data_IF_743293176939
#
_entry.id   IF_743293176939
#
_cell.length_a   1.000
_cell.length_b   1.000
_cell.length_c   1.000
_cell.angle_alpha   90.00
_cell.angle_beta   90.00
_cell.angle_gamma   90.00
#
_symmetry.space_group_name_H-M   'P 1'
#
loop_
_entity.id
_entity.type
_entity.pdbx_description
1 polymer ?
#
# COMPACT_ATOMS: atom_id res chain seq x y z
N UNK A 1 2.58 5.14 -6.04
CA UNK A 1 1.60 5.16 -6.86
C UNK A 1 2.00 4.51 -8.56
N UNK A 2 0.81 3.61 -8.94
CA UNK A 2 1.23 2.83 -10.16
C UNK A 2 0.89 3.88 -11.25
N UNK A 3 -0.32 4.06 -10.93
CA UNK A 3 -0.79 5.34 -12.27
C UNK A 3 -0.84 6.33 -12.54
N UNK A 4 0.03 6.96 -13.83
CA UNK A 4 0.52 7.42 -14.51
C UNK A 4 -0.02 9.18 -14.01
N UNK A 5 -0.97 9.29 -14.20
CA UNK A 5 -1.99 10.56 -13.92
C UNK A 5 -1.82 10.91 -12.56
N UNK A 6 -2.03 9.77 -11.87
CA UNK A 6 -2.90 9.46 -10.21
C UNK A 6 -1.24 9.90 -9.83
N UNK A 7 -0.25 9.48 -10.04
CA UNK A 7 1.51 9.58 -9.78
C UNK A 7 1.94 11.07 -10.28
N UNK A 8 1.23 11.77 -11.22
CA UNK A 8 1.81 13.02 -11.61
C UNK A 8 0.68 13.81 -10.74
N UNK A 9 -0.36 13.74 -10.61
CA UNK A 9 -1.17 14.69 -9.07
C UNK A 9 -0.38 14.46 -7.90
N UNK A 10 0.27 13.20 -7.42
CA UNK A 10 1.09 13.18 -5.94
C UNK A 10 2.04 13.77 -6.17
N UNK A 11 2.91 14.23 -7.49
CA UNK A 11 4.03 15.05 -7.68
C UNK A 11 4.05 16.27 -7.37
N UNK A 12 2.61 16.91 -7.67
CA UNK A 12 2.38 18.10 -7.99
C UNK A 12 1.75 18.42 -6.80
N UNK A 13 1.44 17.78 -5.78
CA UNK A 13 0.78 18.23 -4.68
C UNK A 13 1.83 18.59 -3.60
N UNK A 14 3.19 17.54 -3.96
CA UNK A 14 4.09 17.51 -3.18
C UNK A 14 5.16 18.71 -3.79
N UNK A 15 5.05 18.79 -4.82
CA UNK A 15 5.51 20.15 -5.39
C UNK A 15 5.41 21.55 -4.76
N UNK A 16 3.87 21.73 -5.24
CA UNK A 16 3.14 22.86 -4.47
C UNK A 16 3.21 22.85 -2.79
N UNK A 17 3.51 22.28 -2.14
CA UNK A 17 3.71 22.30 -0.83
C UNK A 17 5.24 22.34 -0.52
N UNK A 18 5.77 22.11 -1.25
CA UNK A 18 7.01 22.65 -1.05
C UNK A 18 8.03 21.48 -0.32
N UNK A 19 7.81 20.13 -0.53
CA UNK A 19 8.50 19.08 -0.25
C UNK A 19 9.55 18.48 -0.29
N UNK A 20 10.47 18.94 0.29
CA UNK A 20 11.63 18.40 -0.26
C UNK A 20 12.51 17.16 0.10
N UNK A 21 11.36 16.43 0.90
CA UNK A 21 11.89 14.96 1.60
C UNK A 21 11.23 13.98 1.07
N UNK A 22 10.61 14.21 -0.15
CA UNK A 22 9.65 13.04 -0.83
C UNK A 22 9.84 12.50 -1.63
N UNK A 23 10.41 11.24 -2.06
CA UNK A 23 11.09 10.81 -3.37
C UNK A 23 9.43 10.02 -3.83
N UNK A 24 9.27 10.13 -5.09
CA UNK A 24 8.35 9.23 -5.57
C UNK A 24 8.75 8.29 -6.62
N UNK A 25 7.72 6.92 -6.63
CA UNK A 25 8.27 6.34 -7.32
C UNK A 25 6.84 5.88 -8.21
N UNK A 26 6.77 5.88 -9.58
CA UNK A 26 5.98 5.65 -10.72
C UNK A 26 6.07 3.95 -10.81
N UNK A 27 5.57 3.14 -9.70
CA UNK A 27 5.27 1.90 -9.61
C UNK A 27 4.31 1.12 -8.65
N UNK A 28 4.01 0.00 -8.69
CA UNK A 28 3.31 -1.20 -7.96
C UNK A 28 4.42 -1.62 -7.12
N UNK A 29 3.96 -2.29 -5.91
CA UNK A 29 4.57 -3.11 -5.12
C UNK A 29 4.46 -4.27 -5.21
N UNK A 30 5.16 -5.61 -5.18
CA UNK A 30 4.27 -6.87 -5.22
C UNK A 30 5.55 -8.10 -5.07
N UNK A 31 5.03 -9.40 -5.32
CA UNK A 31 5.97 -10.01 -4.91
C UNK A 31 7.36 -10.32 -5.87
N UNK A 32 6.65 -9.94 -6.90
CA UNK A 32 8.10 -10.44 -8.09
C UNK A 32 7.95 -9.45 -9.37
N UNK A 33 8.85 -9.23 -10.06
CA UNK A 33 9.29 -8.19 -11.50
C UNK A 33 8.23 -8.75 -11.81
N UNK A 34 7.15 -7.70 -12.74
CA UNK A 34 6.63 -7.98 -14.06
C UNK A 34 6.06 -6.44 -14.53
N UNK A 35 5.45 -6.58 -15.32
CA UNK A 35 4.60 -5.61 -16.23
C UNK A 35 3.27 -6.01 -16.81
N UNK A 36 2.35 -5.36 -15.51
CA UNK A 36 1.10 -5.66 -16.21
C UNK A 36 -0.01 -4.68 -16.64
N UNK A 37 -0.71 -5.04 -17.86
CA UNK A 37 -1.99 -4.29 -18.33
C UNK A 37 -3.18 -4.36 -17.77
N UNK A 38 -3.08 -3.38 -17.35
CA UNK A 38 -4.47 -2.81 -16.31
C UNK A 38 -5.64 -1.97 -16.28
N UNK A 39 -7.10 -1.66 -15.88
CA UNK A 39 -7.78 -0.62 -16.47
C UNK A 39 -7.07 0.76 -15.26
N UNK A 40 -7.31 2.05 -15.94
CA UNK A 40 -6.39 2.85 -15.16
C UNK A 40 -7.53 3.57 -15.04
N UNK A 41 -7.66 4.08 -13.67
CA UNK A 41 -8.87 5.00 -13.33
C UNK A 41 -9.39 6.24 -13.93
N UNK A 42 -10.78 6.27 -13.96
CA UNK A 42 -11.06 7.55 -14.65
C UNK A 42 -10.97 9.02 -13.99
N UNK A 43 -10.45 9.78 -14.35
CA UNK A 43 -10.38 10.83 -13.61
C UNK A 43 -10.75 12.10 -13.80
N UNK A 44 -11.46 12.06 -15.15
CA UNK A 44 -12.66 13.17 -15.62
C UNK A 44 -14.56 12.47 -15.51
N UNK A 45 -14.51 11.40 -14.28
CA UNK A 45 -15.57 10.88 -14.38
C UNK A 45 -15.85 10.85 -12.12
N UNK A 46 -17.07 10.64 -11.64
CA UNK A 46 -17.15 10.48 -10.13
C UNK A 46 -16.61 8.84 -10.41
N UNK A 47 -14.90 9.19 -9.65
CA UNK A 47 -14.34 7.62 -9.13
C UNK A 47 -13.90 7.65 -7.87
N UNK A 48 -14.17 6.99 -6.87
CA UNK A 48 -12.87 6.71 -5.92
C UNK A 48 -11.35 5.78 -6.98
N UNK A 49 -10.32 7.19 -7.41
CA UNK A 49 -9.39 6.31 -6.99
C UNK A 49 -8.20 5.78 -6.43
N UNK A 50 -8.75 5.93 -5.16
CA UNK A 50 -7.69 5.29 -4.11
C UNK A 50 -7.81 3.99 -4.25
N UNK A 51 -9.58 3.38 -4.04
CA UNK A 51 -9.87 2.03 -4.51
C UNK A 51 -9.29 1.13 -5.89
N UNK A 52 -8.52 2.03 -6.58
CA UNK A 52 -8.05 1.44 -7.86
C UNK A 52 -7.09 0.46 -7.43
N UNK A 53 -7.43 -0.58 -7.64
CA UNK A 53 -6.17 -2.28 -7.68
C UNK A 53 -5.68 -2.48 -8.96
N UNK A 54 -4.44 -2.77 -8.66
CA UNK A 54 -3.23 -3.32 -9.49
C UNK A 54 -3.56 -5.05 -9.79
N UNK A 55 -3.66 -5.38 -9.06
CA UNK A 55 -3.87 -6.97 -8.59
C UNK A 55 -5.85 -7.14 -8.40
N UNK A 56 -6.19 -7.86 -9.21
CA UNK A 56 -7.30 -8.69 -9.17
C UNK A 56 -8.48 -7.47 -9.39
N UNK A 57 -8.42 -6.65 -10.40
CA UNK A 57 -9.27 -5.43 -10.91
C UNK A 57 -10.60 -5.73 -10.99
N UNK A 58 -11.74 -5.39 -10.28
CA UNK A 58 -13.26 -5.10 -10.02
C UNK A 58 -13.51 -4.84 -11.19
N UNK A 59 -14.87 -5.14 -11.76
CA UNK A 59 -15.76 -4.56 -12.79
C UNK A 59 -16.02 -2.96 -12.04
N UNK A 60 -16.62 -2.65 -13.04
CA UNK A 60 -16.79 -1.12 -12.61
C UNK A 60 -18.02 -1.69 -11.75
N UNK A 61 -18.50 -0.51 -10.88
CA UNK A 61 -19.36 -0.44 -9.58
C UNK A 61 -20.25 0.79 -9.40
N UNK A 62 -21.20 1.06 -8.65
CA UNK A 62 -22.00 2.42 -8.88
C UNK A 62 -22.71 1.95 -7.44
N UNK A 63 -22.13 1.65 -6.26
CA UNK A 63 -23.03 1.50 -5.16
C UNK A 63 -23.20 3.28 -4.20
N UNK A 64 -24.18 3.03 -3.26
CA UNK A 64 -24.91 4.12 -2.48
C UNK A 64 -22.85 4.53 -1.97
N UNK A 65 -22.05 3.69 -1.54
CA UNK A 65 -20.55 3.54 -0.84
C UNK A 65 -19.42 3.83 -1.86
N UNK A 66 -19.45 3.10 -2.85
CA UNK A 66 -18.22 3.09 -3.78
C UNK A 66 -18.76 3.50 -5.24
N UNK A 67 -17.91 4.86 -6.11
CA UNK A 67 -17.84 4.72 -7.57
C UNK A 67 -16.80 3.97 -7.92
N UNK A 68 -16.65 3.19 -8.61
CA UNK A 68 -15.08 2.58 -9.20
C UNK A 68 -15.56 2.87 -11.00
N UNK A 69 -14.87 3.20 -11.50
CA UNK A 69 -14.81 3.55 -12.85
C UNK A 69 -13.42 3.40 -13.44
N UNK A 70 -13.12 3.11 -14.68
CA UNK A 70 -12.39 3.32 -15.70
C UNK A 70 -11.82 4.11 -16.87
N UNK A 71 -10.89 4.88 -17.40
CA UNK A 71 -11.10 5.45 -18.27
C UNK A 71 -9.83 4.87 -19.70
N UNK A 72 -9.78 3.47 -19.52
CA UNK A 72 -8.71 2.89 -20.84
C UNK A 72 -8.03 1.35 -19.89
N UNK A 73 -6.75 1.63 -20.48
CA UNK A 73 -5.91 0.52 -19.90
C UNK A 73 -4.48 1.30 -19.46
N UNK A 74 -3.33 1.13 -18.80
CA UNK A 74 -2.33 1.18 -19.02
C UNK A 74 -0.92 -0.13 -18.07
N UNK A 75 0.35 0.26 -18.72
CA UNK A 75 1.28 -0.90 -18.33
C UNK A 75 1.97 0.15 -17.20
N UNK A 76 1.51 -0.59 -16.20
CA UNK A 76 2.04 -0.68 -14.49
C UNK A 76 3.41 -1.44 -14.35
N UNK A 77 4.24 -0.64 -14.23
CA UNK A 77 5.18 -1.43 -14.08
C UNK A 77 5.65 -2.25 -12.19
N UNK A 78 5.37 -3.30 -11.58
CA UNK A 78 5.46 -3.96 -10.49
C UNK A 78 6.85 -4.11 -10.19
N UNK A 79 7.38 -3.87 -9.19
CA UNK A 79 8.18 -4.00 -8.38
C UNK A 79 8.73 -5.03 -6.94
N UNK A 80 9.90 -5.32 -6.22
CA UNK A 80 9.33 -5.78 -5.16
C UNK A 80 10.17 -4.59 -4.17
N UNK A 81 9.79 -4.59 -2.60
CA UNK A 81 10.33 -3.31 -1.57
C UNK A 81 11.89 -3.53 -1.95
N UNK A 82 12.25 -4.72 -1.94
CA UNK A 82 13.66 -5.14 -1.54
C UNK A 82 14.59 -4.65 -2.81
N UNK A 83 13.83 -4.70 -3.72
CA UNK A 83 14.46 -3.80 -5.11
C UNK A 83 15.32 -2.34 -4.57
N UNK A 84 14.63 -1.79 -3.56
CA UNK A 84 14.70 -0.51 -3.57
C UNK A 84 16.27 -0.08 -2.96
N UNK A 85 16.46 -1.36 -2.45
CA UNK A 85 18.05 -1.41 -0.87
C UNK A 85 17.82 -0.11 -0.42
N UNK A 86 16.78 0.10 0.34
CA UNK A 86 16.25 1.44 0.83
C UNK A 86 17.82 1.19 2.40
N UNK A 87 18.11 2.13 2.69
CA UNK A 87 19.16 2.00 3.77
C UNK A 87 18.62 1.97 5.27
N UNK A 88 17.89 2.82 5.42
CA UNK A 88 16.59 2.84 6.54
C UNK A 88 15.23 2.91 6.48
N UNK A 89 14.53 2.15 7.19
CA UNK A 89 12.89 2.00 7.26
C UNK A 89 12.31 1.71 8.94
N UNK A 90 11.62 2.74 8.95
CA UNK A 90 11.38 2.85 10.57
C UNK A 90 10.10 2.56 10.40
N UNK A 91 9.01 3.23 9.37
CA UNK A 91 7.74 3.01 9.48
C UNK A 91 7.02 2.60 7.67
N UNK A 92 6.52 1.92 8.32
CA UNK A 92 6.10 1.46 6.58
C UNK A 92 4.17 1.54 6.40
N UNK A 93 3.66 2.51 5.60
CA UNK A 93 2.31 2.52 5.63
C UNK A 93 1.69 1.89 4.17
N UNK A 94 1.21 0.82 4.29
CA UNK A 94 0.99 0.20 3.46
C UNK A 94 -0.78 -0.41 3.04
N UNK A 95 -1.02 0.72 2.38
CA UNK A 95 -2.82 0.90 1.84
C UNK A 95 -2.68 0.40 0.98
N UNK A 96 -3.24 -0.50 0.28
CA UNK A 96 -2.90 -1.60 -1.28
C UNK A 96 -4.16 -2.62 -1.00
N UNK A 97 -5.31 -2.16 -1.88
CA UNK A 97 -6.16 -2.47 -1.97
C UNK A 97 -6.09 -4.28 -2.69
N UNK A 98 -6.59 -5.24 -1.61
CA UNK A 98 -6.30 -6.78 -1.87
C UNK A 98 -4.67 -6.89 -2.14
N UNK A 99 -3.74 -5.92 -2.16
CA UNK A 99 -2.58 -6.12 -2.45
C UNK A 99 -1.38 -6.81 -0.90
N UNK A 100 -1.68 -6.54 0.16
CA UNK A 100 -0.72 -6.26 1.20
C UNK A 100 -0.06 -7.66 1.08
N UNK A 101 -0.69 -9.03 0.96
CA UNK A 101 0.35 -10.00 0.92
C UNK A 101 1.81 -10.17 -0.20
N UNK A 102 1.07 -9.45 -1.30
CA UNK A 102 1.82 -9.22 -1.68
C UNK A 102 3.22 -8.45 -2.40
N UNK A 103 2.68 -7.52 -1.33
CA UNK A 103 3.81 -6.11 -1.07
C UNK A 103 4.65 -6.39 0.05
N UNK A 104 3.97 -7.67 1.36
CA UNK A 104 4.93 -8.16 2.21
C UNK A 104 6.18 -9.04 1.62
N UNK A 105 5.51 -9.94 0.67
CA UNK A 105 6.58 -10.93 0.23
C UNK A 105 7.65 -10.08 -0.64
N UNK A 106 7.70 -9.45 -1.37
CA UNK A 106 8.52 -8.62 -1.89
C UNK A 106 8.80 -7.64 -0.90
N UNK A 107 8.62 -7.26 0.22
CA UNK A 107 9.64 -6.24 1.49
C UNK A 107 10.08 -7.24 2.18
N UNK A 108 10.29 -8.50 2.17
CA UNK A 108 10.34 -9.41 3.68
C UNK A 108 11.97 -9.14 4.26
N UNK A 109 12.87 -8.94 2.67
CA UNK A 109 13.88 -8.69 2.93
C UNK A 109 14.29 -7.48 4.23
N UNK A 110 13.46 -6.15 3.61
CA UNK A 110 13.73 -5.08 4.34
C UNK A 110 13.11 -5.35 6.07
N UNK A 111 11.91 -5.76 5.85
CA UNK A 111 10.90 -6.06 6.84
C UNK A 111 11.64 -7.10 8.15
N UNK A 112 12.25 -7.87 7.65
CA UNK A 112 12.76 -8.45 8.15
C UNK A 112 14.18 -7.82 8.89
N UNK A 113 14.49 -7.32 8.24
CA UNK A 113 16.33 -6.52 8.50
C UNK A 113 15.87 -5.05 9.37
N UNK A 114 15.14 -4.87 8.79
CA UNK A 114 14.91 -2.71 9.43
C UNK A 114 13.87 -2.86 10.90
N UNK A 115 12.28 -4.22 10.86
CA UNK A 115 12.03 -4.34 11.68
C UNK A 115 10.98 -3.16 12.02
N UNK A 116 10.10 -2.31 10.86
CA UNK A 116 9.58 -0.92 11.09
C UNK A 116 8.42 -1.40 12.21
N UNK A 117 7.52 -0.37 11.83
CA UNK A 117 6.42 -0.25 12.72
C UNK A 117 5.74 -0.01 11.19
N UNK A 118 4.50 -0.93 11.12
CA UNK A 118 3.53 -1.36 9.57
C UNK A 118 2.34 -0.83 9.74
N UNK A 119 1.85 -0.19 9.42
CA UNK A 119 0.21 0.45 9.32
C UNK A 119 0.11 0.28 7.96
N UNK A 120 -0.97 -0.86 8.34
CA UNK A 120 -1.15 -1.66 7.04
C UNK A 120 -2.73 -1.79 7.42
N UNK A 121 -3.30 -1.61 5.92
CA UNK A 121 -4.69 -2.13 4.88
C UNK A 121 -4.62 -3.66 4.82
N UNK A 122 -5.83 -3.99 5.82
CA UNK A 122 -5.81 -5.88 5.44
C UNK A 122 -7.58 -5.65 5.83
N UNK A 123 -7.93 -6.35 4.95
CA UNK A 123 -9.59 -6.93 5.19
C UNK A 123 -9.39 -8.34 5.74
N UNK A 124 -10.22 -8.29 6.89
CA UNK A 124 -10.27 -9.34 7.41
C UNK A 124 -10.47 -9.37 9.16
N UNK A 125 -10.57 -9.80 10.00
CA UNK A 125 -11.23 -10.19 11.47
C UNK A 125 -9.84 -10.21 12.57
N UNK A 126 -8.73 -10.52 11.31
CA UNK A 126 -7.37 -11.59 12.20
C UNK A 126 -6.25 -10.65 11.54
N UNK A 127 -4.96 -10.57 12.09
CA UNK A 127 -4.06 -9.59 12.16
C UNK A 127 -3.68 -10.39 10.33
N UNK A 128 -2.95 -9.64 9.67
CA UNK A 128 -1.62 -10.17 8.90
C UNK A 128 -0.93 -11.12 8.86
N UNK A 129 -0.83 -12.47 8.63
CA UNK A 129 -0.28 -13.68 8.73
C UNK A 129 1.37 -13.45 8.79
N UNK A 130 1.41 -13.06 7.90
CA UNK A 130 2.84 -12.74 7.34
C UNK A 130 3.75 -11.81 8.72
N UNK A 131 2.96 -10.80 9.06
CA UNK A 131 3.82 -10.14 10.10
C UNK A 131 3.25 -11.46 11.19
N UNK A 132 2.87 -11.95 11.87
CA UNK A 132 2.99 -12.64 12.86
C UNK A 132 3.90 -13.53 12.82
N UNK A 133 3.91 -14.48 11.94
CA UNK A 133 4.54 -15.36 11.43
C UNK A 133 6.21 -14.15 11.41
N UNK A 134 6.40 -13.04 11.30
CA UNK A 134 7.66 -12.45 11.27
C UNK A 134 8.05 -11.85 12.59
N UNK A 135 6.86 -12.19 13.67
CA UNK A 135 7.41 -11.75 15.54
C UNK A 135 6.78 -10.27 15.15
N UNK A 136 6.22 -9.74 15.01
CA UNK A 136 5.14 -8.55 15.44
C UNK A 136 3.94 -9.04 16.18
N UNK A 137 3.82 -7.76 16.62
CA UNK A 137 2.11 -7.62 17.06
C UNK A 137 1.17 -6.78 16.84
N UNK A 138 0.24 -7.02 16.29
CA UNK A 138 -0.45 -6.26 15.86
C UNK A 138 -1.80 -5.75 16.48
N UNK A 139 -2.69 -4.61 16.33
CA UNK A 139 -3.84 -4.44 16.70
C UNK A 139 -4.74 -3.63 15.35
N UNK A 140 -5.59 -4.22 15.53
CA UNK A 140 -6.54 -3.30 14.78
C UNK A 140 -7.12 -1.42 15.38
N UNK A 141 -6.75 -0.47 14.73
CA UNK A 141 -6.52 0.26 15.39
C UNK A 141 -7.74 1.45 14.28
N UNK A 142 -8.40 1.21 13.24
CA UNK A 142 -9.00 1.64 12.50
C UNK A 142 -10.04 1.07 12.13
N UNK A 143 -11.04 0.44 13.05
CA UNK A 143 -12.08 -1.28 12.70
C UNK A 143 -12.88 -0.55 10.87
N UNK A 144 -12.80 0.89 11.04
CA UNK A 144 -14.15 1.33 9.91
C UNK A 144 -13.22 1.04 8.27
N UNK A 145 -11.58 1.43 8.32
CA UNK A 145 -10.90 1.27 7.79
C UNK A 145 -9.84 0.26 7.33
N UNK A 146 -10.33 -1.22 8.31
CA UNK A 146 -9.38 -2.08 8.23
C UNK A 146 -7.78 -1.98 8.37
N UNK A 147 -7.51 -0.59 9.11
CA UNK A 147 -6.19 -0.44 9.20
C UNK A 147 -5.70 -1.19 10.88
N UNK A 148 -4.79 -2.25 10.45
CA UNK A 148 -4.02 -2.63 11.45
C UNK A 148 -2.26 -1.91 11.53
N UNK A 149 -2.24 -1.89 12.79
CA UNK A 149 -0.83 -1.62 13.61
C UNK A 149 0.09 -2.51 13.95
N UNK A 150 1.07 -2.71 12.77
CA UNK A 150 1.81 -4.07 13.40
C UNK A 150 3.16 -3.65 13.96
N UNK A 151 3.54 -3.76 14.95
CA UNK A 151 4.33 -3.41 15.58
C UNK A 151 5.55 -4.55 16.11
N UNK A 152 7.13 -4.83 15.84
CA UNK A 152 7.64 -5.69 16.20
C UNK A 152 7.79 -6.05 17.89
N UNK A 153 7.53 -6.89 17.79
CA UNK A 153 7.27 -7.50 19.32
C UNK A 153 8.34 -7.19 20.28
N UNK A 154 9.72 -6.93 20.23
CA UNK A 154 11.05 -6.49 20.92
C UNK A 154 10.65 -4.76 20.88
N UNK A 155 9.96 -4.21 20.36
CA UNK A 155 9.82 -2.50 19.92
C UNK A 155 7.93 -2.34 20.85
N UNK A 156 7.16 -3.30 21.03
CA UNK A 156 6.07 -3.69 21.69
C UNK A 156 5.80 -2.78 22.87
N UNK A 157 6.54 -2.89 24.21
CA UNK A 157 6.39 -1.62 25.08
C UNK A 157 6.37 -0.39 25.07
N UNK A 158 6.71 0.29 23.71
CA UNK A 158 6.72 1.80 23.24
C UNK A 158 5.01 1.88 22.96
N UNK A 159 4.40 0.91 22.63
CA UNK A 159 2.97 0.55 21.97
C UNK A 159 1.89 0.39 22.75
N UNK A 160 2.53 0.17 24.05
CA UNK A 160 1.40 -1.17 24.81
C UNK A 160 -0.44 -0.44 25.01
N UNK A 161 -0.39 1.11 24.32
CA UNK A 161 -1.39 1.55 24.30
C UNK A 161 -2.54 1.51 23.07
N UNK A 162 -1.54 0.48 22.34
CA UNK A 162 -2.75 0.05 20.88
C UNK A 162 -3.54 -1.68 21.57
N UNK A 163 -3.31 -1.64 22.79
CA UNK A 163 -3.62 -3.31 23.35
C UNK A 163 -4.87 -3.02 24.15
#
# INVERSE_FOLDING_TARGET
>A
EPFRLVYQLLIANVAVNGLANVHGHQVALGERPETRLVKSPALTRTSNIGATRVFDQAEPHFTAEHVLQYAGEEKVRVITLDSLELDRVDFMKVDVEGALEAVLRGAAETVRRQRPVVAAEHEGEAAPPLLLDWGFRCAKVLPVHDIWVCVPQEKWWRFRWLA
#
